data_IF_441960881722
#
_entry.id   IF_441960881722
#
_cell.length_a   1.000
_cell.length_b   1.000
_cell.length_c   1.000
_cell.angle_alpha   90.00
_cell.angle_beta   90.00
_cell.angle_gamma   90.00
#
_symmetry.space_group_name_H-M   'P 1'
#
loop_
_entity.id
_entity.type
_entity.pdbx_description
1 polymer ?
#
# COMPACT_ATOMS: atom_id res chain seq x y z
N UNK A 1 -11.57 22.06 13.36
CA UNK A 1 -10.42 21.31 13.32
C UNK A 1 -10.68 20.32 12.15
N UNK A 2 -9.58 20.31 11.28
CA UNK A 2 -9.77 19.08 10.55
C UNK A 2 -9.72 17.59 11.20
N UNK A 3 -10.13 16.66 10.67
CA UNK A 3 -9.87 15.30 11.37
C UNK A 3 -9.14 14.64 10.16
N UNK A 4 -9.39 14.46 9.69
CA UNK A 4 -9.06 13.82 7.98
C UNK A 4 -8.28 14.63 7.04
N UNK A 5 -7.08 14.16 6.72
CA UNK A 5 -6.55 14.63 5.29
C UNK A 5 -6.30 13.40 4.06
N UNK A 6 -7.03 13.80 3.11
CA UNK A 6 -6.93 12.78 2.19
C UNK A 6 -5.66 13.27 0.87
N UNK A 7 -4.91 12.85 0.78
CA UNK A 7 -4.03 12.82 0.17
C UNK A 7 -3.95 12.14 -1.54
N UNK A 8 -3.96 13.05 -2.75
CA UNK A 8 -3.97 12.56 -3.62
C UNK A 8 -3.30 12.93 -4.76
N UNK A 9 -2.46 11.97 -4.99
CA UNK A 9 -1.38 11.79 -5.79
C UNK A 9 -1.51 12.01 -7.12
N UNK A 10 -1.33 12.87 -7.98
CA UNK A 10 -2.17 13.32 -9.47
C UNK A 10 -1.42 13.69 -9.80
N UNK A 11 -1.24 12.56 -11.45
CA UNK A 11 -0.05 12.82 -13.01
C UNK A 11 -1.17 12.30 -14.13
N UNK A 12 -1.07 13.29 -14.85
CA UNK A 12 -2.35 13.07 -16.30
C UNK A 12 -3.49 12.10 -15.74
N UNK A 13 -4.08 12.57 -14.74
CA UNK A 13 -5.16 11.35 -14.55
C UNK A 13 -6.61 12.18 -14.88
N UNK A 14 -6.72 13.13 -15.15
CA UNK A 14 -8.34 14.44 -15.60
C UNK A 14 -9.34 13.57 -15.69
N UNK A 15 -9.44 12.58 -16.27
CA UNK A 15 -10.55 11.44 -16.45
C UNK A 15 -10.80 10.65 -14.86
N UNK A 16 -10.02 10.79 -14.41
CA UNK A 16 -10.09 9.50 -13.05
C UNK A 16 -10.32 10.62 -11.73
N UNK A 17 -9.80 11.58 -11.54
CA UNK A 17 -9.60 12.30 -10.96
C UNK A 17 -10.91 13.07 -10.26
N UNK A 18 -11.97 12.95 -11.00
CA UNK A 18 -13.15 13.07 -10.99
C UNK A 18 -14.40 12.13 -10.07
N UNK A 19 -13.84 11.11 -10.21
CA UNK A 19 -14.22 10.38 -9.68
C UNK A 19 -13.85 9.90 -8.01
N UNK A 20 -12.34 10.36 -7.99
CA UNK A 20 -12.05 10.37 -6.55
C UNK A 20 -12.22 11.37 -5.60
N UNK A 21 -12.11 12.45 -6.42
CA UNK A 21 -12.52 13.61 -5.33
C UNK A 21 -14.37 13.38 -5.26
N UNK A 22 -14.83 13.37 -5.87
CA UNK A 22 -16.38 13.17 -5.77
C UNK A 22 -16.72 12.23 -4.31
N UNK A 23 -16.18 11.37 -4.14
CA UNK A 23 -16.40 9.95 -3.87
C UNK A 23 -15.80 10.69 -2.06
N UNK A 24 -15.31 11.47 -2.27
CA UNK A 24 -15.00 12.29 -0.76
C UNK A 24 -15.93 13.46 -0.20
N UNK A 25 -16.80 14.06 -0.84
CA UNK A 25 -17.71 14.98 -0.79
C UNK A 25 -18.64 14.65 -0.40
N UNK A 26 -18.65 14.24 0.88
CA UNK A 26 -19.79 13.73 2.17
C UNK A 26 -20.17 14.50 2.47
N UNK A 27 -21.31 15.52 2.50
CA UNK A 27 -21.81 16.70 3.42
C UNK A 27 -21.77 16.52 4.71
N UNK A 28 -22.38 15.70 5.26
CA UNK A 28 -22.17 15.77 6.76
C UNK A 28 -20.60 15.57 7.64
N UNK A 29 -19.79 15.26 6.81
CA UNK A 29 -18.59 15.30 7.43
C UNK A 29 -17.47 16.29 6.78
N UNK A 30 -17.86 17.30 5.54
CA UNK A 30 -16.91 17.98 4.57
C UNK A 30 -15.87 18.68 5.27
N UNK A 31 -16.59 19.52 6.35
CA UNK A 31 -15.88 21.32 7.15
C UNK A 31 -14.78 19.94 8.02
N UNK A 32 -14.87 18.38 8.71
CA UNK A 32 -14.07 17.82 9.17
C UNK A 32 -12.43 17.05 8.16
N UNK A 33 -12.93 17.46 6.50
CA UNK A 33 -11.99 16.99 5.34
C UNK A 33 -11.03 17.82 4.60
N UNK A 34 -9.88 17.44 4.74
CA UNK A 34 -9.24 18.02 4.28
C UNK A 34 -8.25 17.15 3.01
N UNK A 35 -8.91 17.81 1.76
CA UNK A 35 -8.70 17.16 0.73
C UNK A 35 -7.59 17.59 0.03
N UNK A 36 -6.22 17.06 -0.37
CA UNK A 36 -5.16 17.85 -0.70
C UNK A 36 -4.88 16.75 -2.44
N UNK A 37 -4.80 17.73 -3.26
CA UNK A 37 -4.41 17.15 -4.71
C UNK A 37 -3.57 17.62 -5.23
N UNK A 38 -2.57 16.56 -5.22
CA UNK A 38 -1.21 17.28 -4.99
C UNK A 38 -0.41 16.93 -7.03
N UNK A 39 -0.88 17.86 -7.74
CA UNK A 39 -0.59 17.94 -9.43
C UNK A 39 0.97 17.73 -9.51
N UNK A 40 1.48 16.42 -9.96
CA UNK A 40 2.79 15.84 -9.86
C UNK A 40 3.33 16.64 -11.35
N UNK A 41 3.24 17.81 -11.76
CA UNK A 41 4.12 18.70 -12.82
C UNK A 41 2.67 17.87 -14.13
N UNK A 42 1.51 17.31 -14.17
CA UNK A 42 0.93 16.83 -15.14
C UNK A 42 0.94 17.80 -16.14
N UNK A 43 0.66 17.16 -17.64
CA UNK A 43 0.87 17.41 -19.35
C UNK A 43 -0.78 17.89 -19.67
N UNK A 44 -1.46 17.32 -19.08
CA UNK A 44 -2.95 16.70 -19.14
C UNK A 44 -3.42 18.25 -18.25
N UNK A 45 -5.09 18.00 -18.30
CA UNK A 45 -6.00 19.57 -17.64
C UNK A 45 -6.50 18.93 -16.29
N UNK A 46 -5.40 17.75 -15.62
CA UNK A 46 -5.51 17.54 -14.57
C UNK A 46 -5.34 18.34 -13.25
N UNK A 47 -4.65 19.78 -13.83
CA UNK A 47 -4.34 20.77 -12.68
C UNK A 47 -5.97 21.73 -12.46
N UNK A 48 -6.80 21.68 -14.14
CA UNK A 48 -7.64 22.50 -14.61
C UNK A 48 -9.05 21.79 -13.55
N UNK A 49 -8.96 20.82 -13.88
CA UNK A 49 -10.10 20.08 -12.92
C UNK A 49 -9.88 20.03 -11.60
N UNK A 50 -8.60 19.54 -10.52
CA UNK A 50 -8.07 19.86 -9.26
C UNK A 50 -8.76 21.69 -9.28
N UNK A 51 -8.13 22.56 -9.92
CA UNK A 51 -8.51 23.70 -9.44
C UNK A 51 -10.46 23.90 -9.40
N UNK A 52 -11.15 23.61 -10.33
CA UNK A 52 -12.30 23.64 -10.36
C UNK A 52 -13.24 23.03 -9.14
N UNK A 53 -12.47 21.95 -8.05
CA UNK A 53 -13.04 21.12 -7.18
C UNK A 53 -12.68 22.04 -5.91
N UNK A 54 -11.39 23.25 -5.90
CA UNK A 54 -10.99 23.97 -5.06
C UNK A 54 -11.83 25.26 -5.21
N UNK A 55 -12.43 25.47 -6.12
CA UNK A 55 -13.21 27.14 -6.17
C UNK A 55 -14.32 26.55 -5.73
N UNK A 56 -14.90 25.51 -5.70
CA UNK A 56 -16.34 25.04 -4.98
C UNK A 56 -16.61 24.64 -3.76
N UNK A 57 -15.12 24.23 -3.25
CA UNK A 57 -14.99 23.45 -1.97
C UNK A 57 -13.70 23.93 -1.62
N UNK A 58 -13.73 25.40 -1.38
CA UNK A 58 -11.94 26.39 -0.88
C UNK A 58 -11.79 26.08 0.22
N UNK A 59 -13.07 25.71 1.13
CA UNK A 59 -12.58 25.32 2.92
C UNK A 59 -11.98 23.55 3.07
N UNK A 60 -11.99 22.94 1.74
CA UNK A 60 -11.79 21.58 2.40
C UNK A 60 -11.12 20.95 0.73
N UNK A 61 -11.05 21.45 0.05
CA UNK A 61 -10.29 20.42 -1.08
C UNK A 61 -8.77 21.60 -1.50
N UNK A 62 -7.88 21.60 -1.70
CA UNK A 62 -6.75 22.45 -2.04
C UNK A 62 -6.12 21.59 -3.04
N UNK A 63 -5.31 22.52 -3.62
CA UNK A 63 -4.58 22.14 -4.92
C UNK A 63 -2.97 22.27 -4.57
N UNK A 64 -1.91 21.44 -4.51
CA UNK A 64 -0.48 22.05 -4.54
C UNK A 64 -0.15 21.14 -6.14
N UNK A 65 0.80 22.32 -6.68
CA UNK A 65 0.91 22.05 -7.87
C UNK A 65 3.00 22.39 -7.57
N UNK A 66 3.55 21.07 -8.45
CA UNK A 66 5.00 20.67 -8.32
C UNK A 66 5.35 20.36 -9.57
N UNK A 67 6.91 20.24 -9.75
CA UNK A 67 7.62 19.46 -10.65
C UNK A 67 7.40 18.26 -10.62
N UNK A 68 7.39 17.76 -11.77
CA UNK A 68 7.23 16.02 -11.62
C UNK A 68 8.22 15.66 -10.89
N UNK A 69 7.76 14.67 -9.67
CA UNK A 69 9.01 13.98 -8.89
C UNK A 69 8.53 12.42 -8.47
N UNK A 70 7.79 11.91 -9.31
CA UNK A 70 7.62 10.75 -9.23
C UNK A 70 6.01 10.27 -8.39
N UNK A 71 5.43 9.41 -8.11
CA UNK A 71 4.12 9.19 -6.92
C UNK A 71 4.56 9.47 -5.73
N UNK A 72 6.01 9.18 -4.95
CA UNK A 72 6.40 9.45 -3.54
C UNK A 72 6.95 10.78 -3.35
N UNK A 73 7.44 11.25 -4.57
CA UNK A 73 7.66 13.04 -4.53
C UNK A 73 5.95 13.95 -3.81
N UNK A 74 5.37 13.03 -4.45
CA UNK A 74 3.88 13.75 -4.27
C UNK A 74 3.07 13.66 -3.02
N UNK A 75 3.73 12.46 -2.23
CA UNK A 75 3.34 11.69 -1.38
C UNK A 75 3.86 12.88 0.15
N UNK A 76 5.04 12.61 -0.51
CA UNK A 76 5.90 13.80 0.54
C UNK A 76 5.20 15.15 1.05
N UNK A 77 5.00 15.88 -0.04
CA UNK A 77 4.22 16.60 -0.63
C UNK A 77 3.07 16.74 0.24
N UNK A 78 2.00 16.27 0.31
CA UNK A 78 0.91 16.21 0.35
C UNK A 78 0.58 15.41 1.64
N UNK A 79 1.44 14.80 2.50
CA UNK A 79 1.98 14.32 3.88
C UNK A 79 2.71 15.23 4.50
N UNK A 80 3.24 16.49 3.80
CA UNK A 80 3.63 17.45 4.74
C UNK A 80 3.13 18.48 5.16
N UNK A 81 1.88 18.99 4.14
CA UNK A 81 1.05 19.59 3.85
C UNK A 81 -0.36 19.42 4.82
N UNK A 82 -0.58 18.12 5.21
CA UNK A 82 -1.75 17.71 5.78
C UNK A 82 -1.86 18.54 6.56
N UNK A 83 -3.64 18.79 7.02
CA UNK A 83 -3.89 19.67 8.29
C UNK A 83 -4.68 18.56 9.37
N UNK A 84 -5.28 17.85 8.95
CA UNK A 84 -6.26 16.91 9.60
C UNK A 84 -5.21 15.92 10.91
N UNK A 85 -5.74 15.74 12.09
CA UNK A 85 -5.12 14.46 13.14
C UNK A 85 -4.64 13.73 12.12
N UNK A 86 -4.96 12.96 11.35
CA UNK A 86 -4.57 11.82 10.30
C UNK A 86 -4.63 12.34 9.19
N UNK A 87 -4.20 11.59 8.72
CA UNK A 87 -3.70 11.26 6.86
C UNK A 87 -4.09 10.17 6.27
N UNK A 88 -5.02 9.69 5.30
CA UNK A 88 -5.08 8.53 4.75
C UNK A 88 -4.40 9.05 2.92
N UNK A 89 -3.81 8.04 2.23
CA UNK A 89 -3.21 8.47 0.68
C UNK A 89 -4.56 8.00 -0.16
N UNK A 90 -5.26 8.23 -0.82
CA UNK A 90 -6.51 7.76 -2.18
C UNK A 90 -5.10 8.13 -3.12
N UNK A 91 -5.44 6.69 -4.12
CA UNK A 91 -4.63 6.89 -5.25
C UNK A 91 -5.91 7.88 -6.45
N UNK A 92 -5.40 8.20 -7.27
CA UNK A 92 -6.10 9.22 -8.21
C UNK A 92 -7.03 8.33 -9.13
N UNK A 93 -7.02 7.93 -9.52
CA UNK A 93 -7.76 6.07 -10.14
C UNK A 93 -8.70 5.81 -9.57
N UNK A 94 -8.58 5.74 -7.94
CA UNK A 94 -8.86 5.06 -6.88
C UNK A 94 -10.27 6.23 -5.93
N UNK A 95 -11.32 5.19 -5.39
CA UNK A 95 -12.03 6.18 -4.67
C UNK A 95 -12.28 5.65 -3.34
N UNK A 96 -13.02 6.21 -2.53
CA UNK A 96 -13.79 5.76 -0.94
C UNK A 96 -15.33 5.32 -1.00
N UNK A 97 -15.55 4.51 0.08
CA UNK A 97 -16.58 4.78 0.13
C UNK A 97 -17.24 5.35 1.44
N UNK A 98 -17.93 6.35 0.14
CA UNK A 98 -18.87 7.80 0.97
C UNK A 98 -19.73 7.71 2.09
N UNK A 99 -20.27 6.52 2.00
CA UNK A 99 -21.65 5.90 2.98
C UNK A 99 -20.90 5.72 4.34
N UNK A 100 -19.44 5.63 4.33
CA UNK A 100 -18.63 5.05 5.39
C UNK A 100 -17.76 5.88 6.43
N UNK A 101 -17.91 7.21 5.56
CA UNK A 101 -16.93 8.50 5.65
C UNK A 101 -17.56 9.29 7.05
N UNK A 102 -18.91 9.22 7.37
CA UNK A 102 -19.15 9.86 8.57
C UNK A 102 -18.49 8.74 10.01
N UNK A 103 -18.62 7.44 9.98
CA UNK A 103 -18.63 6.45 10.88
C UNK A 103 -16.88 6.14 10.92
N UNK A 104 -16.44 6.62 9.90
CA UNK A 104 -14.71 6.61 9.89
C UNK A 104 -14.38 8.18 10.45
N UNK A 105 -14.91 9.27 10.14
CA UNK A 105 -14.06 10.31 10.79
C UNK A 105 -14.92 10.56 12.04
N UNK A 106 -15.94 9.75 13.03
CA UNK A 106 -16.29 9.98 14.18
C UNK A 106 -15.30 9.16 15.02
N UNK A 107 -14.74 7.55 14.07
CA UNK A 107 -14.22 6.94 14.85
C UNK A 107 -12.79 7.54 14.96
N UNK A 108 -12.46 8.32 13.84
CA UNK A 108 -11.06 8.88 14.31
C UNK A 108 -10.67 10.43 14.96
N UNK A 109 -12.10 10.92 15.19
CA UNK A 109 -11.92 11.87 16.20
C UNK A 109 -11.83 10.87 17.80
N UNK A 110 -11.97 10.23 17.90
CA UNK A 110 -11.91 9.76 18.88
C UNK A 110 -10.58 8.60 19.51
N UNK A 111 -10.02 8.54 18.16
CA UNK A 111 -8.92 7.51 17.74
C UNK A 111 -7.68 8.43 18.40
N UNK A 112 -6.98 7.87 19.30
CA UNK A 112 -5.17 8.25 19.61
C UNK A 112 -4.03 7.51 19.03
N UNK A 113 -4.69 6.66 18.11
CA UNK A 113 -3.86 5.39 18.09
C UNK A 113 -2.72 5.55 16.43
N UNK A 114 -1.48 5.71 16.71
CA UNK A 114 -0.39 5.96 15.58
C UNK A 114 -1.12 5.71 14.10
N UNK A 115 -1.89 4.03 13.62
CA UNK A 115 -2.23 3.71 13.07
C UNK A 115 -3.43 3.43 13.29
N UNK A 116 -4.01 3.70 12.51
CA UNK A 116 -5.96 2.87 11.72
C UNK A 116 -6.00 1.87 10.48
N UNK A 117 -6.06 1.00 10.75
CA UNK A 117 -6.31 0.00 9.57
C UNK A 117 -8.12 -0.27 9.34
N UNK A 118 -8.40 -0.07 8.03
CA UNK A 118 -9.94 -0.53 8.01
C UNK A 118 -9.44 -1.27 6.17
N UNK A 119 -10.78 -1.57 5.87
CA UNK A 119 -11.00 -2.66 4.95
C UNK A 119 -11.12 -1.62 4.15
N UNK A 120 -10.91 -2.98 2.37
CA UNK A 120 -10.64 -2.19 1.30
C UNK A 120 -11.33 -3.29 0.55
N UNK A 121 -11.77 -2.80 -0.78
CA UNK A 121 -12.58 -4.00 -1.85
C UNK A 121 -11.50 -3.55 -3.15
N UNK A 122 -10.71 -4.55 -4.00
CA UNK A 122 -10.69 -4.57 -5.32
C UNK A 122 -11.45 -4.79 -6.26
N UNK A 123 -11.58 -3.42 -7.26
CA UNK A 123 -12.84 -3.30 -8.13
C UNK A 123 -12.23 -3.85 -9.17
N UNK A 124 -13.10 -4.80 -10.39
CA UNK A 124 -12.00 -5.02 -11.00
C UNK A 124 -12.74 -4.23 -12.44
N UNK A 125 -12.81 -3.36 -13.16
CA UNK A 125 -13.02 -2.81 -14.24
C UNK A 125 -13.54 -3.56 -15.17
N UNK A 126 -12.42 -4.34 -15.74
CA UNK A 126 -12.36 -5.13 -16.75
C UNK A 126 -13.89 -6.34 -16.82
N UNK A 127 -14.42 -6.54 -15.52
CA UNK A 127 -15.25 -8.13 -15.48
C UNK A 127 -16.06 -7.47 -14.42
N UNK A 128 -15.96 -6.33 -13.85
CA UNK A 128 -17.09 -5.72 -12.98
C UNK A 128 -17.20 -6.54 -11.54
N UNK A 129 -16.15 -7.72 -11.24
CA UNK A 129 -16.07 -8.34 -9.83
C UNK A 129 -15.39 -7.40 -9.12
N UNK A 130 -15.93 -7.31 -7.92
CA UNK A 130 -15.56 -6.37 -6.49
C UNK A 130 -15.50 -7.87 -5.26
N UNK A 131 -13.92 -7.67 -4.92
CA UNK A 131 -13.14 -8.10 -3.63
C UNK A 131 -13.20 -7.49 -2.57
N UNK A 132 -13.78 -8.23 -1.21
CA UNK A 132 -13.50 -7.48 -0.18
C UNK A 132 -11.89 -8.22 0.80
N UNK A 133 -11.18 -7.13 1.03
CA UNK A 133 -10.07 -7.73 1.94
C UNK A 133 -9.99 -7.06 3.04
N UNK A 134 -10.50 -8.01 3.90
CA UNK A 134 -10.66 -7.69 5.63
C UNK A 134 -10.08 -8.56 6.27
N UNK A 135 -9.61 -7.77 7.21
CA UNK A 135 -8.86 -8.04 8.47
C UNK A 135 -10.05 -8.55 9.47
N UNK A 136 -9.50 -9.93 10.24
CA UNK A 136 -10.15 -10.22 11.23
C UNK A 136 -9.72 -10.03 12.53
N UNK A 137 -9.75 -9.08 13.31
CA UNK A 137 -9.18 -8.65 14.68
C UNK A 137 -10.39 -9.71 15.40
N UNK A 138 -9.72 -9.99 16.95
CA UNK A 138 -11.33 -10.36 17.53
C UNK A 138 -11.85 -9.14 18.25
N UNK A 139 -11.37 -8.21 18.17
CA UNK A 139 -11.74 -6.81 18.88
C UNK A 139 -11.58 -5.82 17.92
N UNK A 140 -12.77 -5.10 17.38
CA UNK A 140 -12.39 -3.48 16.56
C UNK A 140 -12.47 -2.72 17.26
N UNK A 141 -12.22 -1.58 17.12
CA UNK A 141 -11.98 -0.33 17.84
C UNK A 141 -11.04 -0.31 19.25
N UNK A 142 -9.83 -1.40 19.42
CA UNK A 142 -9.02 -1.33 20.32
C UNK A 142 -7.86 -1.15 19.63
N UNK A 143 -7.49 -0.25 20.20
CA UNK A 143 -5.88 -0.06 20.35
C UNK A 143 -5.08 -1.65 21.08
N UNK A 144 -3.99 -1.47 19.54
CA UNK A 144 -3.29 -2.88 20.06
C UNK A 144 -1.62 -2.32 19.96
N UNK A 145 -0.50 -3.04 20.84
CA UNK A 145 0.29 -2.72 20.74
C UNK A 145 0.86 -3.76 19.01
N UNK A 146 2.08 -3.42 18.63
CA UNK A 146 2.76 -4.12 17.28
C UNK A 146 3.16 -5.59 17.62
N UNK A 147 2.87 -5.97 19.04
CA UNK A 147 3.19 -7.30 19.62
C UNK A 147 1.91 -8.79 19.52
N UNK A 148 0.73 -7.28 19.76
CA UNK A 148 -0.27 -8.28 19.70
C UNK A 148 -0.78 -8.38 18.17
N UNK A 149 -0.19 -7.37 17.53
CA UNK A 149 -0.33 -7.59 15.96
C UNK A 149 0.57 -8.33 15.53
N UNK A 150 1.72 -8.63 16.07
CA UNK A 150 2.13 -9.80 15.39
C UNK A 150 2.31 -11.32 15.44
N UNK A 151 1.65 -11.37 17.02
CA UNK A 151 0.97 -13.10 17.19
C UNK A 151 0.01 -13.24 16.56
N UNK A 152 -0.78 -12.61 15.75
CA UNK A 152 -2.02 -12.77 14.50
C UNK A 152 -1.77 -12.19 13.47
N UNK A 153 -0.40 -11.73 12.99
CA UNK A 153 0.00 -10.97 11.66
C UNK A 153 -1.07 -11.74 10.52
N UNK A 154 -1.69 -12.70 10.32
CA UNK A 154 -2.20 -13.44 9.41
C UNK A 154 -3.85 -12.28 9.52
N UNK A 155 -3.89 -11.91 10.76
CA UNK A 155 -5.28 -11.29 10.78
C UNK A 155 -5.50 -9.97 10.21
N UNK A 156 -4.21 -9.05 10.27
CA UNK A 156 -3.94 -7.68 9.74
C UNK A 156 -3.43 -7.54 8.69
N UNK A 157 -2.93 -8.58 8.35
CA UNK A 157 -1.63 -8.27 7.02
C UNK A 157 -2.49 -7.48 5.61
N UNK A 158 -3.96 -7.99 5.45
CA UNK A 158 -4.46 -8.00 4.60
C UNK A 158 -5.06 -6.16 4.54
N UNK A 159 -5.17 -5.71 5.89
CA UNK A 159 -5.28 -4.38 6.14
C UNK A 159 -4.26 -3.44 6.13
N UNK A 160 -3.18 -3.93 6.74
CA UNK A 160 -1.44 -3.67 6.75
C UNK A 160 -0.81 -3.28 5.40
N UNK A 161 -1.73 -2.53 5.04
CA UNK A 161 -1.26 -2.18 3.49
C UNK A 161 -1.23 -0.88 2.92
N UNK A 162 -0.89 0.14 2.05
CA UNK A 162 -1.13 1.12 1.31
C UNK A 162 -2.69 1.38 1.55
N UNK A 163 -3.36 0.42 0.99
CA UNK A 163 -5.04 1.22 1.02
C UNK A 163 -6.10 1.11 1.97
N UNK A 164 -4.92 0.15 3.18
CA UNK A 164 -5.70 -0.19 4.59
C UNK A 164 -5.16 0.78 5.42
N UNK A 165 -4.46 1.49 5.52
CA UNK A 165 -3.64 2.60 6.67
C UNK A 165 -3.99 3.54 6.26
N UNK A 166 -3.94 4.19 7.69
CA UNK A 166 -4.36 5.88 7.94
C UNK A 166 -3.39 5.98 9.40
N UNK A 167 -2.65 7.28 8.83
CA UNK A 167 -1.69 7.39 10.35
C UNK A 167 -2.08 8.94 11.16
N UNK A 168 -2.01 8.32 12.11
CA UNK A 168 -1.79 10.00 12.84
C UNK A 168 -0.74 11.06 12.19
N UNK A 169 -0.92 12.38 11.74
CA UNK A 169 -0.54 12.81 11.47
C UNK A 169 0.69 13.34 11.81
N UNK A 170 0.99 13.46 13.26
CA UNK A 170 2.11 13.68 13.96
C UNK A 170 2.55 12.59 13.90
N UNK A 171 2.35 11.36 14.41
CA UNK A 171 3.44 10.34 14.20
C UNK A 171 3.84 10.31 13.01
N UNK A 172 3.02 10.20 11.87
CA UNK A 172 3.79 9.97 10.69
C UNK A 172 4.67 10.66 10.38
N UNK A 173 4.93 12.16 10.59
CA UNK A 173 5.61 13.35 11.12
C UNK A 173 6.76 13.40 11.54
N UNK A 174 6.75 12.44 12.75
CA UNK A 174 7.61 12.20 13.96
C UNK A 174 8.99 11.11 13.22
N UNK A 175 8.51 10.18 12.44
CA UNK A 175 9.29 9.09 11.40
C UNK A 175 10.34 9.77 10.81
N UNK A 176 10.10 10.69 10.29
CA UNK A 176 11.01 11.91 9.34
C UNK A 176 11.39 10.93 7.88
N UNK A 177 10.20 10.31 7.42
CA UNK A 177 10.58 10.04 6.23
C UNK A 177 10.43 11.02 4.75
N UNK A 178 11.47 10.50 4.14
CA UNK A 178 11.43 10.76 3.06
C UNK A 178 10.67 9.91 1.85
N UNK A 179 9.64 9.46 1.42
CA UNK A 179 9.31 8.10 -0.11
C UNK A 179 10.42 8.57 -0.63
N UNK A 180 10.80 7.70 -1.54
CA UNK A 180 11.75 7.36 -2.81
C UNK A 180 10.63 8.17 -3.76
N UNK A 181 11.71 9.18 -4.74
CA UNK A 181 11.28 9.79 -5.48
C UNK A 181 11.62 9.13 -7.21
N UNK A 182 10.61 9.19 -7.98
CA UNK A 182 10.77 9.19 -9.34
C UNK A 182 11.03 7.27 -9.55
N UNK A 183 10.66 6.18 -8.34
CA UNK A 183 10.40 5.01 -8.17
C UNK A 183 9.00 4.36 -8.26
N UNK A 184 8.82 3.19 -8.61
CA UNK A 184 7.45 2.81 -8.26
C UNK A 184 7.67 1.75 -7.14
N UNK A 185 6.73 1.21 -6.34
CA UNK A 185 6.67 0.21 -5.06
C UNK A 185 7.47 0.98 -4.03
N UNK A 186 7.36 2.49 -3.72
CA UNK A 186 7.72 3.54 -2.94
C UNK A 186 6.48 2.98 -1.70
N UNK A 187 5.08 2.67 -2.42
CA UNK A 187 4.39 2.17 -1.28
C UNK A 187 4.38 1.28 -0.30
N UNK A 188 5.44 0.46 -0.32
CA UNK A 188 5.86 -0.41 0.47
C UNK A 188 7.25 0.03 1.68
N UNK A 189 7.85 1.23 0.84
CA UNK A 189 8.19 2.08 2.24
C UNK A 189 7.14 3.07 3.03
N UNK A 190 6.35 3.40 2.63
CA UNK A 190 5.36 3.60 3.27
C UNK A 190 4.38 2.97 4.54
N UNK A 191 4.10 2.23 3.81
CA UNK A 191 3.65 0.76 4.35
C UNK A 191 4.28 0.40 5.36
N UNK A 192 5.40 -0.01 5.16
CA UNK A 192 6.35 -0.52 5.89
C UNK A 192 7.22 0.55 7.29
N UNK A 193 7.67 1.71 6.59
CA UNK A 193 8.83 2.07 7.58
C UNK A 193 8.27 3.17 8.91
N UNK A 194 7.07 4.02 8.31
CA UNK A 194 6.53 4.11 10.01
C UNK A 194 5.67 3.47 10.43
N UNK A 195 4.76 2.26 9.72
CA UNK A 195 4.34 1.06 11.20
C UNK A 195 4.93 0.48 11.99
N UNK A 196 6.29 0.08 11.41
CA UNK A 196 7.22 -0.65 12.19
C UNK A 196 7.48 -0.05 13.68
N UNK A 197 7.51 1.54 13.64
CA UNK A 197 7.55 1.93 14.91
C UNK A 197 5.95 2.37 15.74
N UNK A 198 5.20 1.65 15.11
CA UNK A 198 3.52 2.48 15.93
C UNK A 198 4.02 1.63 17.10
N UNK A 199 3.99 2.54 18.07
CA UNK A 199 2.96 2.17 19.21
C UNK A 199 2.02 1.66 19.72
N UNK A 200 0.57 1.83 18.90
CA UNK A 200 -0.56 1.80 18.88
C UNK A 200 -1.31 1.65 17.72
N UNK A 201 -2.05 0.94 17.29
CA UNK A 201 -3.02 0.22 16.05
C UNK A 201 -4.08 0.08 16.75
N UNK A 202 -5.21 0.52 15.46
CA UNK A 202 -6.95 0.28 15.82
C UNK A 202 -7.01 -0.41 14.80
N UNK A 203 -7.95 -1.13 14.59
CA UNK A 203 -8.68 -1.37 13.76
C UNK A 203 -9.89 -1.19 13.54
N UNK A 204 -10.73 -0.55 12.24
CA UNK A 204 -12.04 -0.72 12.12
C UNK A 204 -12.92 -1.91 11.34
N UNK A 205 -14.10 -1.89 11.78
CA UNK A 205 -14.83 -2.55 10.79
C UNK A 205 -15.56 -1.62 9.45
N UNK A 206 -14.95 -1.42 9.16
CA UNK A 206 -15.27 -0.27 7.95
C UNK A 206 -14.42 -0.36 6.76
N UNK A 207 -15.31 -0.46 5.35
CA UNK A 207 -14.43 -0.50 4.43
C UNK A 207 -14.21 1.30 3.68
N UNK A 208 -13.24 1.33 3.44
CA UNK A 208 -12.94 3.16 3.15
C UNK A 208 -12.21 2.88 1.84
N UNK A 209 -11.65 2.14 1.15
CA UNK A 209 -10.88 2.43 -0.19
C UNK A 209 -11.31 1.52 -0.88
N UNK A 210 -11.39 1.36 -2.18
CA UNK A 210 -12.10 0.75 -3.06
C UNK A 210 -10.96 1.27 -4.71
N UNK A 211 -9.87 0.15 -4.55
CA UNK A 211 -8.97 -0.02 -5.29
C UNK A 211 -8.97 -0.09 -6.81
N UNK A 212 -9.06 0.35 -7.71
CA UNK A 212 -9.26 -0.12 -9.03
C UNK A 212 -8.17 -0.86 -9.67
N UNK A 213 -8.98 -2.04 -10.33
CA UNK A 213 -7.93 -2.61 -10.58
C UNK A 213 -8.55 -3.31 -12.29
N UNK A 214 -7.67 -4.11 -13.12
CA UNK A 214 -8.20 -4.51 -14.26
C UNK A 214 -7.92 -3.62 -15.74
N UNK A 215 -7.13 -2.24 -15.56
CA UNK A 215 -5.87 -1.82 -16.62
C UNK A 215 -5.54 -2.40 -17.07
N UNK A 216 -4.89 -2.78 -18.23
CA UNK A 216 -3.56 -3.21 -18.71
C UNK A 216 -2.60 -2.26 -18.89
N UNK A 217 -2.35 -1.53 -18.30
CA UNK A 217 -1.42 -0.25 -18.30
C UNK A 217 -0.70 -0.37 -16.26
N UNK A 218 -1.89 -0.68 -15.76
CA UNK A 218 -1.35 -0.96 -14.66
C UNK A 218 -0.75 -1.04 -14.10
N UNK A 219 0.92 -0.68 -13.02
CA UNK A 219 2.18 -1.23 -12.72
C UNK A 219 2.15 -2.55 -12.04
N UNK A 220 1.45 -3.42 -11.56
CA UNK A 220 0.96 -4.49 -10.99
C UNK A 220 1.10 -5.76 -12.62
N UNK A 221 1.00 -5.25 -13.90
CA UNK A 221 1.24 -5.85 -14.73
C UNK A 221 2.54 -6.93 -14.64
N UNK A 222 2.37 -8.02 -14.94
CA UNK A 222 4.17 -9.14 -15.25
C UNK A 222 4.85 -8.17 -16.31
N UNK A 223 4.40 -7.69 -17.29
CA UNK A 223 5.10 -7.03 -18.03
C UNK A 223 5.36 -5.45 -17.22
N UNK A 224 5.37 -4.86 -16.69
CA UNK A 224 5.39 -3.82 -15.95
C UNK A 224 6.34 -3.64 -14.77
N UNK A 225 6.44 -5.24 -14.23
CA UNK A 225 7.06 -5.23 -13.37
C UNK A 225 8.70 -5.76 -13.58
N UNK A 226 8.52 -6.36 -14.86
CA UNK A 226 9.85 -6.60 -15.51
C UNK A 226 10.69 -5.82 -16.06
N UNK A 227 9.89 -4.50 -16.31
CA UNK A 227 10.52 -3.26 -16.78
C UNK A 227 10.89 -2.47 -15.61
N UNK A 228 10.37 -2.84 -15.07
CA UNK A 228 10.77 -1.76 -13.28
C UNK A 228 11.48 -2.92 -12.60
N UNK A 229 11.75 -4.05 -12.47
CA UNK A 229 12.88 -4.43 -11.83
C UNK A 229 13.54 -3.70 -10.95
N UNK A 230 14.52 -2.72 -11.27
CA UNK A 230 15.20 -1.78 -10.92
C UNK A 230 15.22 -1.02 -10.03
N UNK A 231 13.64 -0.50 -9.86
CA UNK A 231 12.80 0.16 -8.93
C UNK A 231 12.14 -0.63 -7.72
N UNK A 232 12.25 -1.71 -8.08
CA UNK A 232 12.06 -2.43 -6.80
C UNK A 232 12.91 -3.18 -6.07
N UNK A 233 14.33 -3.08 -7.13
CA UNK A 233 15.47 -3.24 -6.60
C UNK A 233 16.44 -2.22 -5.25
N UNK A 234 15.88 -1.19 -6.19
CA UNK A 234 16.08 0.31 -5.13
C UNK A 234 15.42 0.42 -3.79
N UNK A 235 13.70 -0.53 -4.28
CA UNK A 235 12.78 0.14 -2.61
C UNK A 235 13.86 -0.91 -1.93
N UNK A 236 13.87 -1.91 -2.06
CA UNK A 236 14.52 -3.18 -1.42
C UNK A 236 15.78 -2.60 -0.46
N UNK A 237 17.06 -2.09 -1.31
CA UNK A 237 17.76 -1.38 -0.89
C UNK A 237 17.35 -0.22 0.25
N UNK A 238 16.52 0.73 -0.14
CA UNK A 238 16.17 1.39 0.70
C UNK A 238 15.13 0.89 1.86
N UNK A 239 14.50 0.17 1.69
CA UNK A 239 14.19 -0.35 2.85
C UNK A 239 15.19 -1.48 3.96
N UNK A 240 16.09 -2.16 3.45
CA UNK A 240 17.61 -2.57 4.10
C UNK A 240 17.90 -1.67 4.94
N UNK A 241 18.95 -0.17 4.38
CA UNK A 241 19.02 0.59 4.67
C UNK A 241 18.38 1.24 6.16
N UNK A 242 16.83 1.59 6.26
CA UNK A 242 15.60 1.94 6.97
C UNK A 242 16.19 0.77 7.72
N UNK A 243 16.02 -0.51 7.93
CA UNK A 243 15.96 -1.19 9.00
C UNK A 243 17.34 -1.08 9.96
N UNK A 244 18.48 -1.24 9.17
CA UNK A 244 19.81 -1.37 9.81
C UNK A 244 19.57 0.23 10.77
N UNK A 245 19.30 1.41 10.02
CA UNK A 245 19.01 2.78 10.94
C UNK A 245 18.68 2.55 12.27
N UNK A 246 17.17 2.15 12.12
CA UNK A 246 15.82 2.29 12.86
C UNK A 246 16.34 1.82 13.96
N UNK A 247 16.31 2.28 15.11
CA UNK A 247 15.93 1.94 16.56
C UNK A 247 14.59 0.94 17.02
N UNK A 248 14.65 -0.77 16.28
CA UNK A 248 13.38 -1.36 16.35
C UNK A 248 13.44 -2.07 17.58
N UNK A 249 12.09 -2.32 18.53
CA UNK A 249 12.32 -3.36 19.39
C UNK A 249 11.83 -4.74 18.62
N UNK A 250 11.30 -5.63 19.35
CA UNK A 250 11.30 -7.10 18.43
C UNK A 250 10.38 -7.03 17.62
N UNK A 251 9.14 -6.37 18.26
CA UNK A 251 8.04 -6.80 17.13
C UNK A 251 7.86 -5.71 15.93
N UNK A 252 8.50 -4.63 16.16
CA UNK A 252 8.53 -3.58 15.06
C UNK A 252 9.96 -4.28 14.01
N UNK A 253 10.82 -4.90 14.90
CA UNK A 253 11.79 -5.98 13.60
C UNK A 253 11.17 -6.76 13.03
N UNK A 254 9.94 -7.39 13.54
CA UNK A 254 9.41 -9.09 13.10
C UNK A 254 8.43 -8.61 12.12
N UNK A 255 7.75 -7.13 12.77
CA UNK A 255 6.55 -6.18 11.27
C UNK A 255 8.08 -6.16 10.07
N UNK A 256 9.22 -5.57 10.25
CA UNK A 256 9.39 -5.04 9.08
C UNK A 256 9.90 -6.14 8.06
N UNK A 257 10.74 -7.42 9.11
CA UNK A 257 11.13 -8.68 8.62
C UNK A 257 9.77 -9.07 7.41
N UNK A 258 9.13 -9.66 8.13
CA UNK A 258 7.46 -9.85 7.21
C UNK A 258 7.08 -9.41 6.40
N UNK A 259 7.20 -8.07 6.20
CA UNK A 259 7.02 -6.97 5.34
C UNK A 259 7.84 -7.05 3.84
N UNK A 260 9.11 -7.25 4.29
CA UNK A 260 10.54 -7.45 3.36
C UNK A 260 10.45 -8.99 3.02
N UNK A 261 10.00 -10.03 3.52
CA UNK A 261 10.06 -11.06 2.93
C UNK A 261 8.57 -11.57 2.16
N UNK A 262 7.50 -10.36 2.29
CA UNK A 262 6.31 -10.60 1.26
C UNK A 262 6.57 -9.61 -0.04
N UNK A 263 7.77 -8.49 0.21
CA UNK A 263 8.39 -7.90 -0.57
C UNK A 263 8.83 -8.55 -2.01
N UNK A 264 10.11 -9.06 -1.45
CA UNK A 264 11.42 -10.32 -1.88
C UNK A 264 10.24 -11.29 -2.70
N UNK A 265 9.50 -11.74 -2.24
CA UNK A 265 8.57 -12.97 -2.59
C UNK A 265 7.91 -12.86 -4.26
N UNK A 266 7.56 -11.25 -3.61
CA UNK A 266 6.72 -10.77 -4.76
C UNK A 266 7.81 -11.00 -6.28
N UNK A 267 8.77 -10.51 -5.85
CA UNK A 267 10.18 -9.82 -6.51
C UNK A 267 10.36 -11.31 -6.80
N UNK A 268 10.67 -12.11 -6.67
CA UNK A 268 11.66 -13.44 -7.08
C UNK A 268 10.15 -14.25 -7.97
N UNK A 269 8.96 -13.91 -7.76
CA UNK A 269 8.35 -14.55 -8.44
C UNK A 269 8.06 -14.19 -10.48
N UNK A 270 8.80 -12.69 -10.07
CA UNK A 270 8.35 -12.10 -11.06
C UNK A 270 9.66 -12.24 -11.90
N UNK A 271 11.08 -12.19 -11.07
CA UNK A 271 12.23 -12.71 -11.68
C UNK A 271 12.49 -14.30 -11.94
N UNK A 272 12.06 -14.98 -11.07
CA UNK A 272 11.74 -16.38 -11.45
C UNK A 272 11.22 -17.58 -12.21
N UNK A 273 9.75 -16.77 -12.35
CA UNK A 273 8.47 -17.43 -12.91
C UNK A 273 8.32 -16.87 -14.54
N UNK A 274 7.88 -15.21 -14.32
CA UNK A 274 7.66 -14.47 -15.50
C UNK A 274 8.71 -13.90 -16.32
N UNK A 275 9.82 -13.77 -15.73
CA UNK A 275 10.93 -13.83 -17.12
C UNK A 275 11.60 -14.55 -17.87
N UNK A 276 11.07 -14.22 -19.04
CA UNK A 276 11.76 -15.32 -19.95
C UNK A 276 13.09 -15.82 -20.19
N UNK A 277 13.45 -14.96 -19.93
CA UNK A 277 15.26 -14.95 -19.37
C UNK A 277 15.39 -15.88 -18.24
N UNK A 278 15.34 -17.25 -18.03
CA UNK A 278 15.12 -17.61 -16.90
C UNK A 278 16.54 -18.13 -16.19
N UNK A 279 18.03 -17.94 -16.73
CA UNK A 279 19.42 -17.51 -16.38
C UNK A 279 19.41 -16.68 -15.61
N UNK A 280 18.95 -15.05 -16.61
CA UNK A 280 19.02 -13.44 -16.26
C UNK A 280 18.37 -13.85 -14.33
N UNK A 281 17.06 -14.54 -15.11
CA UNK A 281 16.01 -14.52 -13.25
C UNK A 281 16.73 -15.24 -12.11
N UNK A 282 17.24 -16.16 -12.82
CA UNK A 282 18.32 -17.04 -11.32
C UNK A 282 19.32 -15.86 -10.94
N UNK A 283 20.42 -15.64 -11.48
CA UNK A 283 21.40 -14.58 -11.22
C UNK A 283 20.41 -13.41 -10.56
N UNK A 284 19.50 -12.94 -10.88
CA UNK A 284 19.11 -11.38 -10.10
C UNK A 284 18.36 -12.35 -8.19
N UNK A 285 17.48 -13.05 -8.59
CA UNK A 285 17.31 -13.78 -7.55
C UNK A 285 18.56 -14.21 -6.15
N UNK A 286 19.64 -14.79 -6.81
CA UNK A 286 20.58 -15.34 -6.04
C UNK A 286 21.43 -14.02 -5.18
N UNK A 287 21.18 -12.74 -6.60
CA UNK A 287 22.19 -11.81 -5.88
C UNK A 287 21.40 -11.14 -5.18
N UNK A 288 19.71 -10.95 -4.94
CA UNK A 288 18.78 -10.08 -4.01
C UNK A 288 19.06 -11.13 -3.09
N UNK A 289 18.98 -12.77 -3.05
CA UNK A 289 18.39 -13.47 -1.59
C UNK A 289 19.86 -13.57 -1.16
N UNK A 290 21.20 -13.17 -1.19
CA UNK A 290 22.51 -13.02 -1.01
C UNK A 290 22.37 -11.81 -0.29
N UNK A 291 22.19 -11.11 -0.56
CA UNK A 291 22.48 -9.51 0.12
C UNK A 291 21.13 -9.55 1.28
N UNK A 292 19.77 -9.98 1.01
CA UNK A 292 18.88 -10.24 2.30
C UNK A 292 19.54 -11.28 3.36
N UNK A 293 20.39 -12.14 3.05
CA UNK A 293 21.12 -13.61 4.28
C UNK A 293 22.10 -12.16 4.88
N UNK A 294 22.82 -11.35 4.15
CA UNK A 294 23.74 -10.68 4.53
C UNK A 294 23.11 -9.16 5.82
N UNK A 295 22.14 -8.73 5.04
CA UNK A 295 21.57 -7.56 5.80
C UNK A 295 20.52 -7.99 6.67
N UNK A 296 19.65 -8.77 6.67
CA UNK A 296 18.36 -9.32 7.43
C UNK A 296 18.40 -10.95 7.04
N UNK A 297 19.06 -11.58 7.90
CA UNK A 297 19.19 -13.08 7.96
C UNK A 297 17.66 -13.88 8.23
N UNK A 298 16.82 -13.06 9.20
CA UNK A 298 15.68 -13.68 10.06
C UNK A 298 14.51 -12.86 8.43
N UNK A 299 14.57 -12.44 7.62
CA UNK A 299 13.80 -12.38 6.45
C UNK A 299 14.32 -13.23 5.40
N UNK A 300 15.51 -13.52 5.37
CA UNK A 300 16.14 -14.31 4.34
C UNK A 300 15.40 -16.30 4.90
N UNK A 301 15.58 -16.07 6.26
CA UNK A 301 15.24 -17.32 6.57
C UNK A 301 13.55 -17.40 6.83
N UNK A 302 12.33 -16.83 6.67
CA UNK A 302 11.54 -16.90 6.53
C UNK A 302 11.49 -16.81 4.74
N UNK A 303 11.51 -16.43 3.88
CA UNK A 303 11.41 -16.58 2.64
C UNK A 303 12.31 -17.67 1.83
N UNK A 304 13.14 -18.53 2.48
CA UNK A 304 14.09 -19.40 1.62
C UNK A 304 13.26 -20.54 1.31
N UNK A 305 12.78 -20.87 2.35
CA UNK A 305 11.35 -21.99 1.48
C UNK A 305 10.77 -21.95 0.31
N UNK A 306 10.03 -20.60 -0.16
CA UNK A 306 9.80 -20.33 -0.97
C UNK A 306 10.17 -20.06 -1.78
N UNK A 307 11.86 -19.52 -2.02
CA UNK A 307 13.12 -19.23 -3.24
C UNK A 307 13.33 -20.19 -3.55
N UNK A 308 13.66 -21.36 -2.84
CA UNK A 308 13.65 -23.53 -3.18
C UNK A 308 13.09 -23.33 -4.05
N UNK A 309 11.13 -23.08 -3.86
CA UNK A 309 10.36 -24.09 -4.86
C UNK A 309 10.32 -23.35 -6.03
N UNK A 310 10.62 -21.61 -6.23
CA UNK A 310 10.45 -20.93 -7.37
C UNK A 310 11.72 -20.93 -8.28
N UNK A 311 13.10 -21.66 -7.56
CA UNK A 311 14.01 -21.88 -8.17
C UNK A 311 13.90 -23.19 -8.78
N UNK A 312 13.06 -24.26 -7.99
CA UNK A 312 12.90 -25.52 -8.79
C UNK A 312 11.43 -25.52 -10.05
N UNK A 313 10.82 -24.47 -10.18
CA UNK A 313 9.74 -24.04 -10.87
C UNK A 313 10.55 -23.44 -11.98
N UNK A 314 11.33 -22.76 -11.97
CA UNK A 314 12.36 -21.92 -12.81
C UNK A 314 13.19 -22.84 -13.81
N UNK A 315 13.72 -23.86 -12.97
CA UNK A 315 14.94 -24.70 -13.70
C UNK A 315 13.86 -25.57 -14.70
N UNK A 316 12.39 -26.22 -14.00
CA UNK A 316 11.63 -26.56 -14.53
C UNK A 316 11.03 -26.02 -15.98
N UNK A 317 11.45 -24.75 -16.07
CA UNK A 317 10.63 -23.78 -16.83
C UNK A 317 9.04 -23.75 -16.77
N UNK A 318 8.42 -23.72 -15.61
CA UNK A 318 7.16 -24.15 -15.43
C UNK A 318 6.41 -22.14 -15.60
N UNK A 319 5.65 -22.30 -16.35
CA UNK A 319 5.22 -20.79 -16.38
C UNK A 319 4.05 -20.24 -15.44
N UNK A 320 4.35 -18.78 -15.28
CA UNK A 320 3.85 -18.02 -14.03
C UNK A 320 2.14 -18.14 -14.11
N UNK A 321 1.86 -18.03 -15.21
CA UNK A 321 0.31 -18.57 -15.78
C UNK A 321 0.11 -19.47 -14.74
N UNK A 322 0.84 -20.47 -15.44
CA UNK A 322 0.14 -21.56 -14.29
C UNK A 322 0.38 -21.62 -12.72
N UNK A 323 1.19 -20.89 -12.18
CA UNK A 323 1.36 -20.55 -10.71
C UNK A 323 0.18 -20.30 -10.40
N UNK A 324 -0.21 -18.57 -11.19
CA UNK A 324 -1.47 -18.19 -10.82
C UNK A 324 -2.43 -18.68 -10.76
N UNK A 325 -3.05 -19.54 -11.65
CA UNK A 325 -3.98 -20.51 -11.66
C UNK A 325 -4.01 -21.21 -10.56
N UNK A 326 -2.94 -21.71 -9.99
CA UNK A 326 -3.06 -22.70 -8.94
C UNK A 326 -2.97 -22.11 -7.53
N UNK A 327 -2.51 -21.01 -7.35
CA UNK A 327 -2.87 -20.10 -6.29
C UNK A 327 -3.99 -19.53 -6.33
N UNK A 328 -4.84 -19.22 -7.04
CA UNK A 328 -6.80 -19.23 -6.97
C UNK A 328 -7.64 -20.02 -6.75
N UNK A 329 -7.03 -21.35 -7.07
CA UNK A 329 -7.79 -23.02 -7.28
C UNK A 329 -8.36 -22.85 -5.54
N UNK A 330 -9.32 -23.60 -6.03
CA UNK A 330 -10.43 -23.38 -4.90
C UNK A 330 -9.88 -24.77 -4.18
N UNK A 331 -9.02 -25.81 -4.74
CA UNK A 331 -8.56 -26.99 -4.14
C UNK A 331 -6.93 -26.37 -3.50
N UNK A 332 -6.24 -25.33 -3.70
CA UNK A 332 -5.07 -25.09 -3.08
C UNK A 332 -5.48 -24.33 -1.67
N UNK A 333 -6.97 -23.53 -1.99
CA UNK A 333 -7.28 -23.23 -0.58
C UNK A 333 -7.88 -23.85 0.41
N UNK A 334 -8.60 -24.95 0.49
CA UNK A 334 -8.63 -26.00 0.80
C UNK A 334 -8.04 -26.92 1.63
N UNK A 335 -6.44 -27.07 1.14
CA UNK A 335 -5.35 -27.64 1.58
C UNK A 335 -4.87 -26.89 2.43
N UNK A 336 -4.63 -25.56 2.11
CA UNK A 336 -4.21 -24.70 2.74
C UNK A 336 -4.98 -24.36 4.31
N UNK A 337 -5.88 -24.53 4.62
CA UNK A 337 -6.99 -24.47 5.62
C UNK A 337 -7.60 -22.97 5.34
N UNK A 338 -8.16 -22.51 4.42
CA UNK A 338 -8.15 -20.78 4.24
C UNK A 338 -9.73 -20.80 3.73
N UNK A 339 -10.79 -20.99 4.44
CA UNK A 339 -12.25 -21.52 4.37
C UNK A 339 -12.79 -19.66 3.84
N UNK A 340 -12.05 -18.62 3.85
CA UNK A 340 -12.35 -17.38 3.58
C UNK A 340 -12.45 -16.93 1.71
N UNK A 341 -12.84 -18.28 1.05
CA UNK A 341 -13.31 -17.99 -0.93
C UNK A 341 -14.66 -17.99 -0.55
N UNK A 342 -15.35 -18.48 0.07
CA UNK A 342 -16.87 -18.72 0.07
C UNK A 342 -17.65 -17.51 0.14
N UNK A 343 -17.75 -16.71 0.10
CA UNK A 343 -18.44 -15.49 0.33
C UNK A 343 -17.54 -13.61 -0.91
#
# INVERSE_FOLDING_TARGET
MKVLSFIIPSYNCRDLLGRCVESMLCPEVLDKLDIIIVNDGSSDDTAAVAQGYCNRYPDSVRLISQENKGHGGALNTGCAAAQGKFLKVIDADDWVETENLPAFVAALENCDSDVVLTHHYTCNISNGQTRAWKSYPTTFGKALSMAEIMERANDFFRSLTFHGITYRTEFYRQQGIALSEHVFYEDQEFSTIPCCSAGSITCLDLFIYDYRIGDLNQSMSDANQLKRLSHSEAVMDRLLAEYERRPLDAAGKAFFQTKMKIFVLGYLLTVLLADKNKSAGRKRAEARMKLLEEKMPEAYALAQKQYAVFRTLNRLRFPKAAWDRLMESKIYHFIKGNHDFDE
#
